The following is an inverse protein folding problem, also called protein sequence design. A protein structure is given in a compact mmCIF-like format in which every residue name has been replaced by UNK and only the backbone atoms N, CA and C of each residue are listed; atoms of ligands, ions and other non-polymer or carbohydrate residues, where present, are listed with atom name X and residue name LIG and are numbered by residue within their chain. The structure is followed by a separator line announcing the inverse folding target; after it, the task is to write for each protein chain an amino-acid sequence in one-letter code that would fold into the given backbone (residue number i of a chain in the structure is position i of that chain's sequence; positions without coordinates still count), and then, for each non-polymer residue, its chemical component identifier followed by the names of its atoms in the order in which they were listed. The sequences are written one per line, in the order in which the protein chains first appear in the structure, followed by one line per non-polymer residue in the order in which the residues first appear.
data_IF_790298526012
#
_entry.id   IF_790298526012
#
_cell.length_a   1.000
_cell.length_b   1.000
_cell.length_c   1.000
_cell.angle_alpha   90.00
_cell.angle_beta   90.00
_cell.angle_gamma   90.00
#
_symmetry.space_group_name_H-M   'P 1'
#
loop_
_entity.id
_entity.type
_entity.pdbx_description
1 polymer ?
#
# COMPACT_ATOMS: atom_id res chain seq x y z
N UNK A 1 -7.05 -17.22 -15.84
CA UNK A 1 -7.69 -18.44 -14.69
C UNK A 1 -6.48 -18.50 -13.89
N UNK A 2 -5.61 -19.62 -13.88
CA UNK A 2 -4.51 -19.97 -13.03
C UNK A 2 -4.13 -18.87 -11.88
N UNK A 3 -3.52 -18.07 -12.55
CA UNK A 3 -2.62 -16.74 -11.69
C UNK A 3 -3.54 -16.05 -11.33
N UNK A 4 -4.58 -15.57 -11.59
CA UNK A 4 -5.49 -14.46 -11.03
C UNK A 4 -5.81 -15.00 -9.20
N UNK A 5 -6.50 -16.37 -9.97
CA UNK A 5 -6.40 -16.62 -8.19
C UNK A 5 -5.78 -17.00 -7.17
N UNK A 6 -4.44 -17.61 -8.13
CA UNK A 6 -2.78 -17.38 -7.31
C UNK A 6 -2.54 -16.23 -6.62
N UNK A 7 -2.80 -15.13 -7.12
CA UNK A 7 -2.10 -13.59 -6.65
C UNK A 7 -3.48 -13.21 -6.14
N UNK A 8 -4.85 -13.91 -5.87
CA UNK A 8 -5.47 -12.87 -4.92
C UNK A 8 -5.71 -13.76 -3.49
N UNK A 9 -5.10 -15.06 -3.70
CA UNK A 9 -4.99 -16.33 -2.36
C UNK A 9 -3.87 -16.12 -2.00
N UNK A 10 -2.60 -15.21 -2.53
CA UNK A 10 -1.54 -15.49 -2.10
C UNK A 10 -1.63 -14.03 -1.35
N UNK A 11 -2.38 -12.63 -1.86
CA UNK A 11 -2.66 -12.12 -1.04
C UNK A 11 -2.84 -11.96 0.15
N UNK A 12 -4.00 -12.99 -0.01
CA UNK A 12 -5.16 -13.35 1.13
C UNK A 12 -4.38 -14.11 2.89
N UNK A 13 -2.91 -14.53 2.03
CA UNK A 13 -2.49 -15.39 2.75
C UNK A 13 -1.12 -14.62 3.59
N UNK A 14 -0.78 -14.13 2.70
CA UNK A 14 0.79 -12.95 3.07
C UNK A 14 0.01 -11.80 4.04
N UNK A 15 -0.70 -10.85 3.82
CA UNK A 15 -1.38 -9.99 4.51
C UNK A 15 -2.28 -10.66 5.87
N UNK A 16 -2.26 -11.95 5.85
CA UNK A 16 -2.87 -12.40 7.02
C UNK A 16 -1.44 -12.99 7.90
N UNK A 17 -0.41 -13.50 7.22
CA UNK A 17 0.94 -13.53 7.97
C UNK A 17 1.72 -12.31 8.53
N UNK A 18 1.43 -11.30 7.62
CA UNK A 18 1.78 -9.96 8.45
C UNK A 18 0.89 -9.12 9.59
N UNK A 19 -0.30 -9.22 9.31
CA UNK A 19 -1.34 -9.15 10.33
C UNK A 19 -1.06 -9.29 11.65
N UNK A 20 -0.64 -10.83 11.94
CA UNK A 20 -0.31 -11.31 12.93
C UNK A 20 1.73 -11.44 13.08
N UNK A 21 2.20 -10.23 12.73
CA UNK A 21 3.34 -9.69 13.10
C UNK A 21 4.54 -10.81 12.76
N UNK A 22 3.83 -11.86 11.98
CA UNK A 22 4.70 -13.05 11.35
C UNK A 22 5.45 -12.63 10.28
N UNK A 23 7.22 -13.45 10.15
CA UNK A 23 7.80 -12.94 9.07
C UNK A 23 7.64 -14.51 8.40
N UNK A 24 7.84 -13.89 7.26
CA UNK A 24 7.33 -15.17 5.77
C UNK A 24 8.72 -15.70 5.69
N UNK A 25 9.09 -16.77 6.39
CA UNK A 25 10.13 -17.77 6.54
C UNK A 25 10.03 -18.81 5.24
N UNK A 26 11.01 -18.95 4.73
CA UNK A 26 10.80 -19.92 3.54
C UNK A 26 9.96 -20.08 2.45
N UNK A 27 9.31 -18.68 2.03
CA UNK A 27 8.58 -18.43 0.90
C UNK A 27 7.10 -19.06 1.64
N UNK A 28 6.83 -19.37 2.98
CA UNK A 28 5.89 -19.85 3.52
C UNK A 28 4.32 -19.51 2.78
N UNK A 29 4.54 -18.18 2.45
CA UNK A 29 3.23 -17.83 1.89
C UNK A 29 2.53 -17.93 0.56
N UNK A 30 3.94 -18.17 -0.32
CA UNK A 30 3.96 -18.92 -1.82
C UNK A 30 3.44 -20.01 -1.89
N UNK A 31 4.59 -20.88 -0.86
CA UNK A 31 3.67 -22.40 -1.04
C UNK A 31 2.67 -22.91 0.02
N UNK A 32 2.30 -22.25 0.66
CA UNK A 32 0.95 -22.39 1.12
C UNK A 32 -0.43 -22.37 0.22
N UNK A 33 -0.22 -21.36 -0.50
CA UNK A 33 -0.69 -20.44 -1.60
C UNK A 33 -0.83 -21.24 -2.61
N UNK A 34 -0.16 -22.02 -2.89
CA UNK A 34 0.58 -23.31 -4.06
C UNK A 34 -0.68 -24.53 -3.34
N UNK A 35 -0.53 -25.40 -2.19
CA UNK A 35 -0.95 -26.13 -1.40
C UNK A 35 -2.39 -26.05 -1.84
N UNK A 36 -3.29 -24.96 -1.37
CA UNK A 36 -4.62 -24.53 -0.93
C UNK A 36 -4.58 -24.38 -2.64
N UNK A 37 -4.38 -23.85 -3.31
CA UNK A 37 -4.88 -24.40 -5.10
C UNK A 37 -4.55 -25.44 -5.58
N UNK A 38 -4.02 -26.15 -5.27
CA UNK A 38 -3.58 -27.49 -5.58
C UNK A 38 -4.69 -28.44 -4.71
N UNK A 39 -4.84 -28.14 -3.74
CA UNK A 39 -6.40 -29.37 -3.15
C UNK A 39 -7.64 -29.09 -3.25
N UNK A 40 -7.76 -27.10 -3.96
CA UNK A 40 -8.87 -26.91 -3.97
C UNK A 40 -9.40 -27.43 -5.58
N UNK A 41 -8.20 -27.64 -6.55
CA UNK A 41 -8.50 -27.78 -7.85
C UNK A 41 -8.84 -29.35 -7.54
N UNK A 42 -8.58 -30.49 -6.32
CA UNK A 42 -8.56 -31.38 -6.26
C UNK A 42 -9.85 -31.94 -6.09
N UNK A 43 -10.60 -30.67 -5.31
CA UNK A 43 -11.88 -30.76 -4.42
C UNK A 43 -12.25 -31.06 -3.10
N UNK A 44 -10.97 -31.38 -2.69
CA UNK A 44 -10.25 -32.01 -1.71
C UNK A 44 -10.05 -30.61 -0.68
N UNK A 45 -10.48 -29.64 -0.92
CA UNK A 45 -9.93 -28.65 0.54
C UNK A 45 -10.27 -27.98 2.01
N UNK A 46 -9.47 -28.86 2.87
CA UNK A 46 -9.80 -28.78 3.87
C UNK A 46 -8.23 -28.06 4.51
N UNK A 47 -8.04 -26.77 5.08
CA UNK A 47 -6.92 -25.66 5.56
C UNK A 47 -6.35 -26.63 6.70
N UNK A 48 -6.93 -26.68 7.53
CA UNK A 48 -5.95 -27.92 8.43
C UNK A 48 -5.44 -28.76 8.13
N UNK A 49 -6.20 -29.36 7.19
CA UNK A 49 -5.28 -30.60 6.52
C UNK A 49 -4.32 -30.03 6.03
N UNK A 50 -4.34 -29.13 5.13
CA UNK A 50 -3.08 -28.20 4.38
C UNK A 50 -2.22 -27.99 5.21
N UNK A 51 -2.14 -27.40 5.97
CA UNK A 51 -1.32 -26.81 7.34
C UNK A 51 -0.59 -28.40 7.87
N UNK A 52 -1.62 -28.92 8.43
CA UNK A 52 -1.11 -30.20 8.88
C UNK A 52 0.10 -30.99 8.00
N UNK A 53 -0.50 -30.83 7.15
CA UNK A 53 0.81 -31.78 6.15
C UNK A 53 1.93 -31.11 5.67
N UNK A 54 2.14 -29.52 5.95
CA UNK A 54 3.05 -28.90 5.15
C UNK A 54 4.67 -28.48 5.71
N UNK A 55 5.21 -29.81 5.15
CA UNK A 55 6.98 -29.62 5.97
C UNK A 55 7.36 -27.73 5.42
N UNK A 56 7.46 -27.15 7.10
CA UNK A 56 8.72 -25.62 6.62
C UNK A 56 8.51 -25.37 8.09
N UNK A 57 9.96 -24.41 8.09
CA UNK A 57 10.50 -24.12 9.32
C UNK A 57 9.72 -22.83 9.82
N UNK A 58 8.64 -22.13 8.85
CA UNK A 58 7.76 -20.80 9.47
C UNK A 58 7.09 -21.06 10.71
N UNK A 59 6.53 -22.19 11.38
CA UNK A 59 5.98 -22.10 12.33
C UNK A 59 6.55 -22.39 13.28
N UNK A 60 7.92 -23.14 13.45
CA UNK A 60 9.13 -23.12 14.38
C UNK A 60 10.01 -21.53 14.55
N UNK A 61 10.24 -21.21 13.54
CA UNK A 61 10.84 -19.53 13.68
C UNK A 61 10.13 -18.53 14.19
N UNK A 62 8.79 -18.36 13.54
CA UNK A 62 7.90 -17.53 14.06
C UNK A 62 7.60 -17.72 15.74
N UNK A 63 7.38 -18.79 16.49
CA UNK A 63 7.38 -19.61 17.83
C UNK A 63 5.94 -20.03 18.01
N UNK A 64 5.24 -20.08 16.87
CA UNK A 64 3.94 -19.97 16.58
C UNK A 64 3.50 -21.53 16.60
N UNK A 65 2.43 -22.10 17.41
CA UNK A 65 1.91 -23.63 16.99
C UNK A 65 0.79 -23.03 15.49
N UNK A 66 1.01 -24.60 14.63
CA UNK A 66 0.17 -24.50 13.64
C UNK A 66 -1.39 -24.67 13.85
N UNK A 67 -1.88 -24.40 15.27
CA UNK A 67 -3.35 -24.27 15.85
C UNK A 67 -3.74 -22.95 15.87
N UNK A 68 -2.84 -22.13 16.33
CA UNK A 68 -2.70 -20.59 16.71
C UNK A 68 -2.48 -19.88 15.25
N UNK A 69 -2.16 -20.47 13.94
CA UNK A 69 -2.25 -19.66 13.15
C UNK A 69 -3.29 -20.06 11.80
N UNK A 70 -4.04 -20.92 12.78
CA UNK A 70 -5.31 -21.49 11.70
C UNK A 70 -6.40 -20.86 12.72
N UNK A 71 -7.41 -19.64 11.62
CA UNK A 71 -8.58 -18.96 12.24
C UNK A 71 -9.48 -19.20 10.97
N UNK A 72 -10.96 -19.09 11.33
CA UNK A 72 -12.04 -19.42 10.65
C UNK A 72 -12.27 -17.92 10.11
N UNK A 73 -11.60 -16.84 10.20
CA UNK A 73 -11.56 -15.66 9.23
C UNK A 73 -10.73 -16.06 8.10
N UNK A 74 -9.71 -16.41 8.55
CA UNK A 74 -8.37 -16.65 7.35
C UNK A 74 -9.36 -17.86 6.10
N UNK A 75 -9.55 -18.96 6.98
CA UNK A 75 -10.71 -20.12 6.29
C UNK A 75 -11.45 -19.59 5.15
N UNK A 76 -12.09 -18.40 5.86
CA UNK A 76 -13.44 -17.56 4.52
C UNK A 76 -12.67 -16.93 3.96
N UNK A 77 -11.72 -15.73 4.19
CA UNK A 77 -10.81 -14.80 2.95
C UNK A 77 -10.05 -16.32 1.69
N UNK A 78 -9.68 -17.06 2.43
CA UNK A 78 -9.34 -17.95 1.18
C UNK A 78 -10.57 -18.33 0.74
N UNK A 79 -11.61 -18.72 1.03
CA UNK A 79 -12.89 -19.27 0.17
C UNK A 79 -13.04 -18.52 -0.78
N UNK A 80 -13.18 -17.31 0.01
CA UNK A 80 -14.18 -16.02 -0.93
C UNK A 80 -13.03 -15.73 -2.05
N UNK A 81 -11.90 -15.65 -1.53
CA UNK A 81 -10.48 -15.51 -3.10
C UNK A 81 -11.24 -16.70 -3.64
N UNK A 82 -10.75 -17.79 -3.92
CA UNK A 82 -11.45 -18.81 -4.61
C UNK A 82 -12.51 -18.94 -5.32
N UNK A 83 -13.88 -18.84 -4.77
CA UNK A 83 -14.77 -18.45 -5.51
C UNK A 83 -15.02 -16.98 -6.01
N UNK A 84 -14.62 -15.72 -6.36
CA UNK A 84 -14.54 -14.62 -6.64
C UNK A 84 -13.53 -14.69 -7.86
N UNK A 85 -12.51 -15.26 -7.74
CA UNK A 85 -11.43 -15.07 -8.90
C UNK A 85 -11.94 -16.72 -9.76
N UNK A 86 -12.69 -17.37 -9.41
CA UNK A 86 -13.23 -18.99 -10.27
C UNK A 86 -14.61 -18.19 -11.27
N UNK A 87 -15.01 -17.51 -10.72
CA UNK A 87 -16.29 -16.79 -11.72
C UNK A 87 -16.42 -15.37 -11.66
N UNK A 88 -15.83 -14.26 -12.51
CA UNK A 88 -16.51 -13.40 -12.88
C UNK A 88 -15.04 -12.23 -13.32
N UNK A 89 -15.78 -11.80 -14.72
CA UNK A 89 -14.74 -10.34 -15.38
C UNK A 89 -14.53 -9.36 -14.50
N UNK A 90 -13.42 -8.69 -15.13
CA UNK A 90 -12.41 -7.18 -14.45
C UNK A 90 -13.95 -6.22 -13.79
N UNK A 91 -15.03 -5.62 -14.64
CA UNK A 91 -15.92 -4.99 -14.64
C UNK A 91 -16.58 -5.18 -12.70
N UNK A 92 -16.52 -6.44 -12.28
CA UNK A 92 -17.18 -7.07 -11.03
C UNK A 92 -16.74 -6.92 -9.96
N UNK A 93 -15.23 -6.17 -9.68
CA UNK A 93 -14.41 -6.36 -8.37
C UNK A 93 -15.20 -5.42 -7.25
N UNK A 94 -16.04 -4.17 -8.13
CA UNK A 94 -16.59 -2.97 -7.61
C UNK A 94 -17.52 -2.98 -7.20
N UNK A 95 -18.30 -4.10 -7.32
CA UNK A 95 -19.54 -4.70 -6.54
C UNK A 95 -19.50 -5.47 -5.23
N UNK A 96 -18.47 -6.22 -5.23
CA UNK A 96 -18.39 -6.96 -3.84
C UNK A 96 -18.13 -6.73 -2.57
N UNK A 97 -17.78 -5.38 -2.97
CA UNK A 97 -16.47 -4.30 -1.74
C UNK A 97 -17.76 -4.39 -0.31
N UNK A 98 -19.11 -4.19 -0.83
CA UNK A 98 -20.51 -3.43 -0.11
C UNK A 98 -20.86 -3.88 1.01
N UNK A 99 -20.76 -5.51 1.33
CA UNK A 99 -21.30 -6.58 2.40
C UNK A 99 -20.23 -7.03 3.50
N UNK A 100 -19.74 -6.37 4.84
CA UNK A 100 -19.86 -6.41 5.76
C UNK A 100 -18.50 -6.22 6.42
N UNK A 101 -19.25 -4.94 7.48
CA UNK A 101 -18.77 -4.47 8.61
C UNK A 101 -18.64 -3.21 8.49
N UNK A 102 -19.50 -2.48 9.37
CA UNK A 102 -19.87 -1.10 9.05
C UNK A 102 -19.26 0.17 10.01
N UNK A 103 -17.78 0.08 9.62
CA UNK A 103 -16.89 1.18 10.05
C UNK A 103 -15.94 1.34 9.83
N UNK A 104 -15.56 0.62 8.58
CA UNK A 104 -13.71 1.26 7.77
C UNK A 104 -14.29 2.48 7.26
N UNK A 105 -13.67 3.21 7.93
CA UNK A 105 -13.78 4.99 7.32
C UNK A 105 -12.17 5.17 7.23
N UNK A 106 -12.01 4.55 5.59
CA UNK A 106 -11.10 4.95 4.95
C UNK A 106 -11.79 5.47 3.85
N UNK A 107 -10.59 6.66 3.53
CA UNK A 107 -11.43 7.39 2.26
C UNK A 107 -9.80 7.48 1.42
N UNK A 108 -9.84 7.90 0.12
CA UNK A 108 -9.11 8.86 -0.66
C UNK A 108 -9.44 10.32 -0.22
N UNK A 109 -8.33 10.68 -0.50
CA UNK A 109 -7.68 12.34 -0.78
C UNK A 109 -6.96 12.73 -2.15
N UNK A 110 -7.88 13.55 -3.22
CA UNK A 110 -6.32 14.06 -3.90
C UNK A 110 -5.30 15.24 -3.36
N UNK A 111 -4.49 15.27 -3.65
CA UNK A 111 -3.59 16.88 -3.88
C UNK A 111 -4.12 18.14 -3.32
N UNK A 112 -4.97 17.87 -4.41
CA UNK A 112 -6.28 19.26 -4.25
C UNK A 112 -6.96 19.42 -2.32
N UNK A 113 -6.83 18.49 -2.31
CA UNK A 113 -7.80 18.14 -0.82
C UNK A 113 -7.26 18.54 0.05
N UNK A 114 -5.78 18.74 0.48
CA UNK A 114 -4.56 18.30 1.36
C UNK A 114 -4.54 20.20 1.62
N UNK A 115 -5.04 20.86 3.09
CA UNK A 115 -4.53 21.77 2.96
C UNK A 115 -3.37 22.74 2.91
N UNK A 116 -2.33 21.61 3.45
CA UNK A 116 -0.94 21.89 3.13
C UNK A 116 -0.17 21.99 2.30
N UNK A 117 -1.15 21.66 0.97
CA UNK A 117 -0.60 21.65 -0.80
C UNK A 117 -1.66 22.69 -1.50
N UNK A 118 -2.53 23.47 -0.90
CA UNK A 118 -3.75 24.45 -1.24
C UNK A 118 -3.01 24.93 -2.66
N UNK A 119 -1.70 25.67 -2.64
CA UNK A 119 -1.49 26.19 -3.62
C UNK A 119 -1.40 25.31 -4.91
N UNK A 120 -1.20 23.73 -4.88
CA UNK A 120 -1.27 23.05 -6.16
C UNK A 120 -2.60 23.46 -7.09
N UNK A 121 -3.70 23.84 -6.78
CA UNK A 121 -4.97 24.25 -7.00
C UNK A 121 -4.83 25.24 -8.32
N UNK A 122 -3.51 26.06 -7.89
CA UNK A 122 -2.91 27.32 -8.66
C UNK A 122 -2.08 26.60 -10.32
N UNK A 123 -1.61 25.57 -10.43
CA UNK A 123 -0.96 24.65 -11.54
C UNK A 123 -2.01 23.39 -12.19
N UNK A 124 -2.22 24.14 -13.26
CA UNK A 124 -2.79 22.70 -14.52
C UNK A 124 -1.84 21.55 -14.17
N UNK A 125 -2.61 20.38 -14.63
CA UNK A 125 -1.69 19.14 -14.96
C UNK A 125 -1.11 19.70 -16.30
N UNK A 126 -1.60 20.66 -17.10
CA UNK A 126 -0.88 21.09 -18.92
C UNK A 126 0.04 21.76 -18.45
N UNK A 127 0.00 22.30 -17.38
CA UNK A 127 1.89 23.41 -17.42
C UNK A 127 2.72 22.54 -16.86
N UNK A 128 2.57 21.48 -16.38
CA UNK A 128 3.51 20.32 -15.63
C UNK A 128 4.30 19.24 -16.86
N UNK A 129 3.02 19.37 -18.15
CA UNK A 129 2.91 17.66 -18.69
C UNK A 129 4.22 17.83 -19.44
N UNK A 130 4.91 18.51 -19.55
CA UNK A 130 6.04 18.65 -20.85
C UNK A 130 7.68 18.19 -19.29
N UNK A 131 7.07 18.12 -18.06
CA UNK A 131 8.28 17.74 -17.60
C UNK A 131 8.02 16.41 -16.76
N UNK A 132 7.34 15.12 -17.36
CA UNK A 132 6.83 14.21 -16.93
C UNK A 132 7.72 13.03 -18.09
N UNK A 133 7.77 12.35 -17.50
CA UNK A 133 8.71 11.65 -16.12
C UNK A 133 9.52 12.90 -15.37
N UNK A 134 9.71 13.27 -14.19
CA UNK A 134 10.39 13.76 -13.47
C UNK A 134 11.49 13.28 -12.78
N UNK A 135 13.17 14.13 -13.65
CA UNK A 135 14.14 13.10 -13.36
C UNK A 135 14.65 14.03 -11.85
N UNK A 136 13.66 13.83 -10.78
CA UNK A 136 14.23 14.17 -9.38
C UNK A 136 14.17 12.75 -8.14
N UNK A 137 15.78 13.53 -7.45
CA UNK A 137 16.37 12.42 -6.50
C UNK A 137 14.79 12.31 -5.59
N UNK A 138 14.69 11.17 -4.88
CA UNK A 138 13.88 10.79 -3.15
C UNK A 138 14.40 12.11 -2.50
N UNK A 139 15.43 12.35 -2.28
CA UNK A 139 15.68 12.46 -1.16
C UNK A 139 15.57 14.50 -1.21
N UNK A 140 15.86 14.84 -2.49
CA UNK A 140 15.19 16.32 -3.06
C UNK A 140 13.76 16.26 -3.02
N UNK A 141 13.03 15.44 -3.35
CA UNK A 141 11.05 15.74 -2.77
C UNK A 141 11.08 15.66 -1.50
N UNK A 142 11.96 14.81 -0.96
CA UNK A 142 11.69 14.43 0.43
C UNK A 142 11.93 16.11 1.23
N UNK A 143 13.07 16.63 1.29
CA UNK A 143 13.46 17.98 1.64
C UNK A 143 12.47 19.09 1.17
N UNK A 144 11.82 19.06 -0.24
CA UNK A 144 10.72 20.34 -0.37
C UNK A 144 9.90 19.65 0.14
N UNK A 145 9.39 18.56 0.17
CA UNK A 145 7.97 17.69 0.79
C UNK A 145 8.17 19.26 1.91
N UNK A 146 8.97 18.20 3.43
CA UNK A 146 8.99 19.03 4.22
C UNK A 146 9.28 20.29 4.64
N UNK A 147 9.84 21.30 3.63
CA UNK A 147 9.95 22.31 3.83
C UNK A 147 8.54 23.03 3.45
N UNK A 148 7.68 22.47 2.49
CA UNK A 148 6.64 22.72 1.95
C UNK A 148 5.41 22.81 3.26
N UNK A 149 5.66 21.20 4.22
CA UNK A 149 4.72 21.58 5.48
C UNK A 149 5.49 21.90 6.21
N UNK A 150 6.48 22.43 6.57
CA UNK A 150 7.06 23.35 7.47
C UNK A 150 7.68 22.17 8.62
N UNK A 151 7.97 20.98 8.21
CA UNK A 151 9.02 20.23 9.18
C UNK A 151 10.52 20.20 9.52
N UNK A 152 10.62 21.21 10.60
CA UNK A 152 12.30 21.22 10.69
C UNK A 152 12.66 20.23 10.89
N UNK A 153 12.56 18.53 11.11
CA UNK A 153 13.21 17.69 11.75
C UNK A 153 13.03 16.66 10.38
N UNK A 154 13.91 16.45 9.26
CA UNK A 154 14.11 15.42 8.12
C UNK A 154 14.83 14.48 8.80
N UNK A 155 13.85 13.20 9.42
CA UNK A 155 14.96 11.71 10.19
C UNK A 155 15.91 12.11 8.33
N UNK A 156 17.27 11.49 8.97
CA UNK A 156 17.95 10.77 8.26
C UNK A 156 18.01 9.02 7.90
N UNK A 157 17.84 8.82 6.68
CA UNK A 157 17.54 7.35 5.75
C UNK A 157 18.54 6.67 6.68
N UNK A 158 17.73 5.51 7.40
CA UNK A 158 18.50 4.06 7.95
C UNK A 158 17.15 3.16 7.45
N UNK A 159 18.40 1.56 7.70
CA UNK A 159 17.48 0.32 7.10
C UNK A 159 16.51 0.06 8.17
N UNK A 160 15.96 0.83 9.12
CA UNK A 160 14.34 0.43 9.82
C UNK A 160 13.55 1.21 9.64
N UNK A 161 13.56 2.22 8.50
CA UNK A 161 12.39 3.51 9.10
C UNK A 161 11.11 2.35 8.02
N UNK A 162 10.22 2.79 8.50
CA UNK A 162 8.48 2.71 8.72
C UNK A 162 8.34 3.27 7.05
N UNK A 163 8.92 4.91 6.99
CA UNK A 163 8.07 5.61 5.82
C UNK A 163 9.49 6.75 5.61
N UNK A 164 9.37 7.23 4.66
CA UNK A 164 10.16 8.05 3.88
C UNK A 164 10.61 9.52 4.78
N UNK A 165 9.11 10.07 5.03
CA UNK A 165 8.83 10.88 5.99
C UNK A 165 7.62 10.66 6.79
N UNK A 166 7.23 10.83 7.77
CA UNK A 166 7.03 11.05 8.84
C UNK A 166 6.56 12.77 9.52
N UNK A 167 5.23 13.00 10.05
CA UNK A 167 4.90 14.75 10.41
C UNK A 167 3.93 14.44 10.65
N UNK A 168 3.68 15.56 11.66
CA UNK A 168 2.27 15.56 12.22
C UNK A 168 1.50 16.70 11.60
N UNK A 169 2.30 17.62 10.93
CA UNK A 169 2.04 19.59 10.95
C UNK A 169 1.35 19.62 9.44
N UNK A 170 0.33 18.35 8.67
CA UNK A 170 -0.19 18.48 7.51
C UNK A 170 -1.45 18.77 8.00
N UNK A 171 -2.17 19.47 7.38
CA UNK A 171 -3.59 19.98 7.60
C UNK A 171 -4.23 19.33 6.21
N UNK A 172 -5.27 18.90 6.62
CA UNK A 172 -6.51 18.47 6.00
C UNK A 172 -7.96 18.79 6.68
N UNK A 173 -8.73 19.33 6.00
CA UNK A 173 -9.78 19.68 6.15
C UNK A 173 -9.78 20.59 7.46
N UNK A 174 -9.33 21.76 7.59
CA UNK A 174 -8.96 22.60 8.71
C UNK A 174 -8.30 22.52 10.13
N UNK A 175 -7.89 20.88 9.91
CA UNK A 175 -7.45 20.27 11.02
C UNK A 175 -5.90 19.65 10.79
N UNK A 176 -5.09 19.82 11.58
CA UNK A 176 -3.77 19.02 11.80
C UNK A 176 -3.83 17.55 12.10
N UNK A 177 -3.14 17.01 10.88
CA UNK A 177 -2.93 15.38 11.54
C UNK A 177 -1.99 14.66 10.75
N UNK A 178 -1.33 13.47 11.37
CA UNK A 178 -0.15 12.77 11.20
C UNK A 178 -0.38 12.38 9.58
N UNK A 179 0.77 12.13 9.23
CA UNK A 179 0.93 11.89 7.77
C UNK A 179 2.22 10.82 7.89
N UNK A 180 2.21 10.02 6.95
CA UNK A 180 3.56 9.30 6.68
C UNK A 180 3.52 9.11 4.95
N UNK A 181 4.43 9.26 4.45
CA UNK A 181 4.68 8.92 3.13
C UNK A 181 5.97 7.67 2.83
N UNK A 182 5.76 7.69 1.49
CA UNK A 182 6.33 6.41 0.99
C UNK A 182 7.08 7.37 -0.50
N UNK A 183 8.45 7.75 -0.70
CA UNK A 183 8.53 8.29 -1.50
C UNK A 183 9.50 7.47 -2.52
N UNK A 184 9.12 7.83 -3.76
CA UNK A 184 9.94 7.36 -4.93
C UNK A 184 10.76 8.37 -6.19
N UNK A 185 11.64 8.50 -6.11
CA UNK A 185 12.56 9.51 -7.04
C UNK A 185 13.03 8.43 -8.24
N UNK A 186 13.74 9.29 -9.34
CA UNK A 186 14.30 8.86 -10.50
C UNK A 186 15.24 7.79 -10.60
N UNK A 187 15.58 6.98 -8.98
CA UNK A 187 16.04 5.90 -9.58
C UNK A 187 15.42 4.35 -9.93
N UNK A 188 13.99 4.80 -9.93
CA UNK A 188 13.12 4.03 -10.85
C UNK A 188 12.57 4.86 -11.94
N UNK A 189 12.91 4.70 -13.39
CA UNK A 189 12.66 5.33 -14.94
C UNK A 189 11.54 4.73 -15.19
N UNK A 190 10.74 3.55 -14.03
CA UNK A 190 9.61 3.02 -15.03
C UNK A 190 8.66 3.27 -14.41
N UNK A 191 6.81 2.85 -14.23
CA UNK A 191 6.13 3.07 -13.65
C UNK A 191 6.86 2.74 -12.28
N UNK A 192 5.54 2.79 -10.93
CA UNK A 192 5.80 2.18 -10.19
C UNK A 192 4.82 0.85 -9.97
N UNK A 193 5.67 -0.50 -9.33
CA UNK A 193 5.00 -1.40 -9.44
C UNK A 193 4.99 -1.70 -8.26
N UNK A 194 4.16 -2.78 -7.39
CA UNK A 194 4.41 -3.09 -6.13
C UNK A 194 5.89 -3.78 -6.03
N UNK A 195 6.80 -4.74 -7.02
CA UNK A 195 7.76 -4.82 -6.99
C UNK A 195 8.82 -3.95 -6.39
N UNK A 196 8.66 -2.93 -6.84
CA UNK A 196 9.22 -1.98 -6.79
C UNK A 196 9.76 -0.85 -5.35
N UNK A 197 7.93 -1.53 -4.70
CA UNK A 197 7.81 -0.99 -3.46
C UNK A 197 8.33 -2.23 -1.79
N UNK A 198 9.59 -2.90 -2.58
CA UNK A 198 10.11 -3.34 -1.83
C UNK A 198 9.98 -4.94 -2.00
N UNK A 199 10.28 -5.76 -1.37
CA UNK A 199 10.83 -7.48 -1.53
C UNK A 199 8.68 -7.23 -1.12
N UNK A 200 8.41 -7.77 -2.11
CA UNK A 200 6.71 -8.30 -1.86
C UNK A 200 6.26 -6.99 -1.76
N UNK A 201 6.62 -6.05 -1.75
CA UNK A 201 5.57 -4.45 -1.48
C UNK A 201 6.00 -4.21 -0.01
N UNK A 202 6.89 -4.67 1.07
CA UNK A 202 6.83 -4.33 2.03
C UNK A 202 6.31 -2.77 2.70
N UNK A 203 7.16 -2.17 1.72
CA UNK A 203 7.12 -0.44 2.06
C UNK A 203 5.87 0.25 2.57
N UNK A 204 4.79 -0.34 1.40
CA UNK A 204 3.36 0.16 1.75
C UNK A 204 2.69 -0.37 2.98
N UNK A 205 3.25 -1.58 3.86
CA UNK A 205 2.84 -2.36 4.67
C UNK A 205 3.06 -1.64 5.97
N UNK A 206 4.79 -1.06 5.73
CA UNK A 206 5.79 -0.76 6.53
C UNK A 206 5.12 1.06 7.18
N UNK A 207 4.62 1.65 5.63
CA UNK A 207 4.09 2.80 5.67
C UNK A 207 2.47 2.86 6.58
N UNK A 208 2.01 2.03 6.21
CA UNK A 208 0.27 1.86 7.01
C UNK A 208 0.89 1.30 9.01
N UNK A 209 2.26 1.10 9.35
CA UNK A 209 2.41 0.97 10.48
C UNK A 209 2.52 1.99 11.18
N UNK A 210 2.82 3.47 10.60
CA UNK A 210 3.00 4.46 11.07
C UNK A 210 1.55 4.89 11.47
N UNK A 211 2.02 5.54 12.68
CA UNK A 211 0.53 6.46 13.60
C UNK A 211 0.09 7.31 13.00
N UNK A 212 0.03 7.21 11.45
CA UNK A 212 -0.73 8.41 10.80
C UNK A 212 -2.59 8.46 9.94
N UNK A 213 -3.09 9.05 10.31
CA UNK A 213 -4.27 9.61 9.63
C UNK A 213 -4.15 9.66 8.14
N UNK A 214 -2.77 10.09 7.55
CA UNK A 214 -3.16 10.26 5.67
C UNK A 214 -1.83 9.40 5.91
N UNK A 215 -2.06 8.86 4.79
CA UNK A 215 -1.01 7.57 3.76
C UNK A 215 -0.73 8.08 3.07
N UNK A 216 0.48 8.41 2.05
CA UNK A 216 1.25 9.16 1.18
C UNK A 216 1.48 7.93 0.26
N UNK A 217 1.24 7.25 -1.23
CA UNK A 217 2.18 7.17 -1.72
C UNK A 217 2.63 7.94 -2.93
N UNK A 218 4.09 8.64 -3.13
CA UNK A 218 4.57 9.27 -4.21
C UNK A 218 5.10 8.62 -5.17
N UNK A 219 5.28 8.70 -6.26
CA UNK A 219 6.17 8.41 -7.62
C UNK A 219 6.82 9.95 -8.64
N UNK A 220 7.83 9.57 -9.05
CA UNK A 220 8.09 10.85 -10.01
C UNK A 220 7.46 10.25 -11.20
N UNK A 221 7.16 9.17 -11.77
CA UNK A 221 6.64 8.73 -12.83
C UNK A 221 4.98 8.03 -12.32
N UNK A 222 4.26 7.35 -13.96
CA UNK A 222 3.56 6.79 -13.26
C UNK A 222 3.25 5.41 -12.23
N UNK A 223 2.13 5.46 -11.27
CA UNK A 223 1.91 4.60 -10.65
C UNK A 223 0.89 3.10 -10.96
N UNK A 224 1.50 2.18 -10.90
CA UNK A 224 0.37 1.46 -11.43
C UNK A 224 -0.80 0.80 -10.29
N UNK A 225 -1.68 0.77 -11.22
CA UNK A 225 -2.97 0.46 -10.47
C UNK A 225 -2.61 -0.58 -8.93
N UNK A 226 -2.33 -1.80 -9.27
CA UNK A 226 -2.06 -2.43 -8.75
C UNK A 226 -1.20 -1.59 -7.24
N UNK A 227 -0.53 -1.08 -7.38
CA UNK A 227 0.03 -0.04 -6.01
C UNK A 227 -1.05 0.66 -5.32
N UNK A 228 -1.78 1.36 -6.17
CA UNK A 228 -2.93 2.57 -5.57
C UNK A 228 -3.52 1.18 -4.89
N UNK A 229 -4.56 0.01 -5.74
CA UNK A 229 -5.37 -0.50 -5.29
C UNK A 229 -4.80 -1.18 -3.70
N UNK A 230 -3.67 -1.45 -3.57
CA UNK A 230 -2.58 -2.19 -2.22
C UNK A 230 -2.55 -1.37 -1.20
N UNK A 231 -2.48 -0.07 -0.78
CA UNK A 231 -2.22 0.85 -0.32
C UNK A 231 -3.64 1.33 -0.11
N UNK A 232 -4.92 1.62 -0.74
CA UNK A 232 -6.19 1.64 -0.25
C UNK A 232 -6.50 0.27 0.43
N UNK A 233 -6.49 -1.26 0.30
CA UNK A 233 -6.52 -2.16 0.85
C UNK A 233 -5.83 -2.08 2.26
N UNK A 234 -4.59 -1.82 2.46
CA UNK A 234 -3.29 -1.61 3.29
C UNK A 234 -4.45 -0.39 4.51
N UNK A 235 -4.70 0.36 4.18
CA UNK A 235 -5.28 1.41 5.03
C UNK A 235 -6.33 1.51 5.25
N UNK A 236 -7.35 0.64 4.70
CA UNK A 236 -8.63 -0.21 5.00
C UNK A 236 -8.88 -0.94 5.82
N UNK A 237 -7.37 -2.25 5.85
CA UNK A 237 -7.76 -2.59 6.94
C UNK A 237 -7.08 -2.95 8.46
N UNK A 238 -6.04 -1.22 8.42
CA UNK A 238 -5.81 -0.63 9.49
C UNK A 238 -7.02 0.09 10.03
N UNK A 239 -7.84 0.76 9.58
CA UNK A 239 -8.83 1.42 9.64
C UNK A 239 -10.12 0.61 10.53
N UNK A 240 -10.34 -0.80 10.11
CA UNK A 240 -10.79 -1.60 11.19
C UNK A 240 -10.88 -1.41 12.39
N UNK A 241 -9.17 -1.39 12.97
CA UNK A 241 -8.84 -0.90 14.18
C UNK A 241 -8.76 0.08 15.17
N UNK A 242 -9.31 1.03 13.95
CA UNK A 242 -9.19 2.48 14.25
C UNK A 242 -10.36 3.12 14.44
N UNK A 243 -10.68 4.34 15.76
CA UNK A 243 -11.96 4.79 15.68
C UNK A 243 -12.16 5.81 14.99
N UNK A 244 -11.28 6.38 13.90
CA UNK A 244 -10.74 7.74 13.72
C UNK A 244 -11.20 7.66 11.54
N UNK A 245 -11.44 8.13 10.87
CA UNK A 245 -11.17 7.75 9.36
C UNK A 245 -9.73 8.29 9.50
N UNK A 246 -9.12 7.26 8.75
CA UNK A 246 -8.07 7.03 7.68
C UNK A 246 -8.57 7.23 6.44
N UNK A 247 -6.79 8.03 5.85
CA UNK A 247 -6.63 8.74 4.54
C UNK A 247 -5.74 8.10 3.68
N UNK A 248 -5.86 8.09 2.29
CA UNK A 248 -4.45 7.61 1.63
C UNK A 248 -4.92 8.66 0.20
N UNK A 249 -3.64 8.90 0.09
CA UNK A 249 -3.11 10.31 -0.97
C UNK A 249 -2.61 9.31 -1.93
N UNK A 250 -2.37 8.93 -3.84
CA UNK A 250 -1.09 9.21 -4.39
C UNK A 250 -1.18 10.04 -4.95
N UNK A 251 0.20 10.46 -5.02
CA UNK A 251 0.96 11.53 -5.95
C UNK A 251 1.69 10.95 -6.88
N UNK A 252 1.62 10.74 -8.29
CA UNK A 252 2.17 10.39 -9.37
C UNK A 252 3.16 11.70 -10.21
N UNK A 253 3.73 11.54 -11.23
CA UNK A 253 4.75 12.65 -11.16
C UNK A 253 3.84 13.78 -11.63
N UNK A 254 2.50 13.78 -11.90
CA UNK A 254 2.10 14.89 -12.48
C UNK A 254 1.85 16.25 -11.14
N UNK A 255 1.05 15.21 -10.40
CA UNK A 255 0.90 15.79 -8.82
C UNK A 255 2.06 15.95 -7.79
N UNK A 256 2.66 15.40 -8.11
CA UNK A 256 4.22 15.61 -7.96
C UNK A 256 4.93 17.22 -8.26
N UNK A 257 5.13 17.34 -9.46
CA UNK A 257 5.73 17.87 -10.16
C UNK A 257 5.02 19.62 -9.93
N UNK A 258 3.12 19.35 -10.04
CA UNK A 258 2.60 20.69 -9.46
C UNK A 258 2.76 21.06 -7.98
N UNK A 259 2.70 20.34 -7.33
CA UNK A 259 3.00 20.67 -5.78
C UNK A 259 4.58 21.88 -5.70
N UNK A 260 5.73 21.05 -6.58
CA UNK A 260 6.85 21.70 -6.64
C UNK A 260 6.72 23.01 -7.32
N UNK A 261 6.18 22.92 -8.20
CA UNK A 261 5.89 24.31 -9.55
C UNK A 261 5.41 24.95 -8.56
N UNK A 262 4.19 25.04 -7.80
CA UNK A 262 3.40 25.93 -7.15
C UNK A 262 4.07 26.54 -6.19
N UNK A 263 4.37 25.88 -4.97
CA UNK A 263 5.74 26.09 -4.15
C UNK A 263 6.99 26.71 -4.75
N UNK A 264 7.16 26.62 -5.38
CA UNK A 264 8.85 27.53 -6.59
C UNK A 264 10.00 26.46 -6.18
N UNK A 265 9.52 25.16 -5.61
CA UNK A 265 10.79 24.29 -5.71
C UNK A 265 11.74 24.26 -7.17
N UNK A 266 10.60 23.73 -8.02
CA UNK A 266 11.31 23.66 -9.73
C UNK A 266 10.55 24.46 -10.76
N UNK A 267 11.17 25.22 -11.75
CA UNK A 267 11.07 25.85 -12.79
C UNK A 267 10.39 25.33 -13.95
N UNK A 268 9.56 25.96 -15.16
CA UNK A 268 9.36 25.69 -16.00
C UNK A 268 10.41 24.79 -16.97
N UNK A 269 11.58 25.50 -16.58
CA UNK A 269 12.56 25.25 -17.52
C UNK A 269 13.64 24.08 -16.94
N UNK A 270 13.08 23.38 -16.46
CA UNK A 270 14.40 22.35 -15.48
C UNK A 270 13.40 20.75 -16.18
N UNK A 271 12.87 21.22 -17.01
CA UNK A 271 12.41 19.26 -18.04
C UNK A 271 13.67 19.40 -19.06
#
# INVERSE_FOLDING_TARGET
MKNEVRISIYNVVLNYILNLGLQDYDDFSRRFTDEIIRNFSAGNYDLKSIIKRMKTPFFRLNSLKRSQFLSKDLERRILNAWRMSSAIPPSEVHKICKKIIPNAKCKQVFVEEIDSFERVREVDSAQVKSMIPLDLEEKYIKECLAEIIGEPFVQKDWGGEFSDLFTTRIKLKGRRVSAAFMLKGRGLRKKLTIADCGKNGDQILRLVKEPAILYVVQHVNEIDQGVIEFLRIAVENKSRGSSETLYYCVLDGVDTARILLAYGKIKPDLA
#
